data_IF_036142788464
#
_entry.id   IF_036142788464
#
_cell.length_a   1.000
_cell.length_b   1.000
_cell.length_c   1.000
_cell.angle_alpha   90.00
_cell.angle_beta   90.00
_cell.angle_gamma   90.00
#
_symmetry.space_group_name_H-M   'P 1'
#
loop_
_entity.id
_entity.type
_entity.pdbx_description
1 polymer ?
#
# COMPACT_ATOMS: atom_id res chain seq x y z
N UNK A 1 67.59 33.15 -34.89
CA UNK A 1 66.73 33.25 -33.91
C UNK A 1 64.93 33.06 -34.45
N UNK A 2 65.06 32.39 -34.88
CA UNK A 2 63.24 32.24 -35.50
C UNK A 2 62.80 31.89 -34.76
N UNK A 3 61.40 32.99 -34.62
CA UNK A 3 60.11 33.10 -34.25
C UNK A 3 58.82 32.61 -34.55
N UNK A 4 58.33 31.51 -34.24
CA UNK A 4 57.47 30.70 -34.48
C UNK A 4 56.11 31.28 -34.21
N UNK A 5 55.33 31.95 -35.39
CA UNK A 5 54.47 32.62 -34.94
C UNK A 5 52.87 31.64 -35.07
N UNK A 6 52.90 31.42 -33.30
CA UNK A 6 51.32 30.85 -32.94
C UNK A 6 50.26 31.36 -33.55
N UNK A 7 49.89 30.79 -34.37
CA UNK A 7 48.15 30.82 -35.40
C UNK A 7 47.24 30.38 -33.76
N UNK A 8 47.12 31.95 -33.01
CA UNK A 8 45.82 31.70 -32.18
C UNK A 8 44.32 31.81 -32.95
N UNK A 9 44.43 30.94 -33.47
CA UNK A 9 42.94 29.99 -34.16
C UNK A 9 42.00 30.50 -32.96
N UNK A 10 40.90 30.79 -32.15
CA UNK A 10 40.08 30.77 -31.58
C UNK A 10 38.97 29.94 -31.99
N UNK A 11 38.41 29.48 -31.31
CA UNK A 11 36.63 28.81 -31.46
C UNK A 11 35.93 29.70 -32.13
N UNK A 12 35.36 29.15 -33.40
CA UNK A 12 34.38 30.32 -34.09
C UNK A 12 32.98 29.58 -33.11
N UNK A 13 32.34 30.72 -32.72
CA UNK A 13 30.97 30.73 -32.49
C UNK A 13 29.99 29.25 -32.90
N UNK A 14 30.07 29.14 -34.02
CA UNK A 14 29.56 28.08 -34.48
C UNK A 14 29.91 26.81 -34.60
N UNK A 15 31.20 26.70 -34.22
CA UNK A 15 31.63 25.22 -33.84
C UNK A 15 31.37 24.92 -32.29
N UNK A 16 30.98 25.52 -31.45
CA UNK A 16 30.43 26.12 -30.22
C UNK A 16 28.94 25.81 -30.14
N UNK A 17 28.19 26.01 -30.98
CA UNK A 17 26.39 25.95 -31.30
C UNK A 17 26.81 24.48 -31.95
N UNK A 18 26.95 24.14 -32.63
CA UNK A 18 27.04 22.70 -33.27
C UNK A 18 27.11 21.59 -32.26
N UNK A 19 28.44 21.78 -31.50
CA UNK A 19 28.61 21.36 -30.20
C UNK A 19 27.72 21.08 -29.53
N UNK A 20 27.46 21.94 -28.90
CA UNK A 20 26.55 21.81 -27.43
C UNK A 20 24.60 20.88 -28.30
N UNK A 21 24.25 21.17 -29.42
CA UNK A 21 23.45 20.72 -30.03
C UNK A 21 23.52 19.35 -30.08
N UNK A 22 24.72 18.77 -31.03
CA UNK A 22 25.01 17.36 -30.92
C UNK A 22 24.94 16.31 -29.37
N UNK A 23 25.98 17.54 -28.17
CA UNK A 23 25.67 16.61 -27.15
C UNK A 23 24.34 16.58 -26.19
N UNK A 24 24.05 18.23 -25.98
CA UNK A 24 22.48 18.21 -26.03
C UNK A 24 21.41 16.86 -26.29
N UNK A 25 21.68 16.59 -27.78
CA UNK A 25 20.29 15.75 -28.42
C UNK A 25 20.78 13.95 -27.70
N UNK A 26 22.44 13.85 -27.71
CA UNK A 26 23.13 12.61 -27.40
C UNK A 26 22.41 12.23 -25.38
N UNK A 27 23.01 13.41 -25.09
CA UNK A 27 22.02 13.35 -23.69
C UNK A 27 21.04 13.25 -23.16
N UNK A 28 20.03 13.71 -23.73
CA UNK A 28 18.60 13.68 -23.98
C UNK A 28 17.78 12.46 -23.97
N UNK A 29 18.46 11.78 -24.31
CA UNK A 29 18.23 10.36 -25.03
C UNK A 29 18.94 8.87 -23.82
N UNK A 30 20.13 9.65 -24.06
CA UNK A 30 21.20 8.47 -23.07
C UNK A 30 20.87 8.64 -21.67
N UNK A 31 20.05 9.94 -20.81
CA UNK A 31 19.67 10.40 -19.64
C UNK A 31 18.54 8.82 -18.79
N UNK A 32 17.91 8.71 -19.46
CA UNK A 32 16.50 8.07 -19.33
C UNK A 32 16.89 6.88 -19.20
N UNK A 33 16.90 6.25 -20.62
CA UNK A 33 17.48 4.92 -20.49
C UNK A 33 18.41 4.33 -19.26
N UNK A 34 19.55 5.02 -19.11
CA UNK A 34 20.70 5.30 -18.53
C UNK A 34 19.68 4.82 -16.45
N UNK A 35 19.10 5.65 -16.28
CA UNK A 35 18.23 5.86 -14.93
C UNK A 35 17.27 4.22 -14.89
N UNK A 36 16.86 3.89 -16.11
CA UNK A 36 15.97 2.43 -16.59
C UNK A 36 16.79 1.31 -16.06
N UNK A 37 18.26 1.36 -16.53
CA UNK A 37 18.99 0.65 -16.59
C UNK A 37 19.47 0.11 -14.99
N UNK A 38 19.93 1.22 -14.24
CA UNK A 38 20.52 1.20 -13.59
C UNK A 38 19.25 0.75 -12.10
N UNK A 39 18.17 1.21 -12.34
CA UNK A 39 17.19 0.53 -11.39
C UNK A 39 17.26 -1.22 -11.42
N UNK A 40 16.91 -1.83 -12.36
CA UNK A 40 17.03 -2.88 -13.04
C UNK A 40 18.36 -3.37 -12.21
N UNK A 41 19.40 -3.31 -12.84
CA UNK A 41 20.55 -3.41 -12.23
C UNK A 41 20.71 -3.56 -10.14
N UNK A 42 19.87 -2.68 -9.73
CA UNK A 42 19.57 -2.59 -8.56
C UNK A 42 18.98 -3.45 -8.12
N UNK A 43 17.73 -3.99 -8.40
CA UNK A 43 17.00 -4.46 -8.50
C UNK A 43 17.52 -6.17 -8.49
N UNK A 44 18.21 -6.21 -9.39
CA UNK A 44 18.87 -7.77 -9.70
C UNK A 44 19.89 -8.27 -8.98
N UNK A 45 20.67 -6.84 -8.17
CA UNK A 45 21.46 -7.20 -7.11
C UNK A 45 21.25 -7.42 -6.10
N UNK A 46 20.08 -6.62 -5.54
CA UNK A 46 19.33 -7.03 -4.08
C UNK A 46 18.89 -8.55 -4.20
N UNK A 47 18.21 -9.07 -5.25
CA UNK A 47 17.95 -10.06 -5.45
C UNK A 47 18.90 -10.99 -5.25
N UNK A 48 20.26 -11.02 -5.64
CA UNK A 48 21.48 -11.82 -5.52
C UNK A 48 21.57 -11.79 -3.95
N UNK A 49 21.70 -10.83 -3.10
CA UNK A 49 22.09 -10.11 -2.13
C UNK A 49 20.99 -11.19 -0.79
N UNK A 50 19.77 -11.16 -1.23
CA UNK A 50 18.72 -12.01 -0.58
C UNK A 50 18.84 -13.30 -0.69
N UNK A 51 19.24 -14.40 -2.24
CA UNK A 51 19.58 -15.29 -2.40
C UNK A 51 20.30 -16.04 -1.34
N UNK A 52 21.94 -14.86 -1.12
CA UNK A 52 23.04 -15.30 -0.20
C UNK A 52 22.31 -15.33 1.06
N UNK A 53 22.02 -14.90 1.71
CA UNK A 53 20.90 -14.47 2.79
C UNK A 53 20.40 -15.84 3.30
N UNK A 54 19.33 -15.84 2.24
CA UNK A 54 18.45 -17.43 2.69
C UNK A 54 19.13 -18.61 2.38
N UNK A 55 20.54 -18.36 1.41
CA UNK A 55 21.21 -19.60 1.88
C UNK A 55 21.55 -19.78 3.27
N UNK A 56 21.84 -18.90 3.83
CA UNK A 56 23.39 -18.71 4.91
C UNK A 56 21.99 -18.98 6.38
N UNK A 57 20.93 -18.16 5.98
CA UNK A 57 19.81 -18.46 7.06
C UNK A 57 19.28 -20.19 7.55
N UNK A 58 19.40 -20.55 5.89
CA UNK A 58 19.30 -22.27 6.47
C UNK A 58 20.20 -23.01 6.53
N UNK A 59 21.25 -22.64 6.44
CA UNK A 59 22.59 -23.23 7.28
C UNK A 59 22.47 -22.67 8.70
N UNK A 60 22.17 -21.47 9.05
CA UNK A 60 21.71 -21.27 11.02
C UNK A 60 20.60 -22.13 11.25
N UNK A 61 19.59 -22.38 10.73
CA UNK A 61 18.56 -23.12 10.84
C UNK A 61 18.65 -24.35 11.38
N UNK A 62 19.76 -25.32 9.92
CA UNK A 62 20.18 -26.08 10.03
C UNK A 62 21.09 -26.50 11.21
N UNK A 63 21.95 -25.81 11.96
CA UNK A 63 23.02 -25.60 12.86
C UNK A 63 21.70 -25.65 14.59
N UNK A 64 21.13 -24.76 14.06
CA UNK A 64 20.37 -24.08 15.65
C UNK A 64 18.88 -24.64 16.07
N UNK A 65 19.09 -25.29 14.99
CA UNK A 65 17.01 -25.44 14.31
C UNK A 65 16.09 -24.34 14.56
N UNK A 66 16.80 -23.23 14.77
CA UNK A 66 15.77 -21.84 14.81
C UNK A 66 16.71 -20.73 14.16
N UNK A 67 15.99 -20.12 13.36
CA UNK A 67 16.22 -18.96 13.02
C UNK A 67 16.41 -17.52 13.67
N UNK A 68 17.51 -16.53 13.88
CA UNK A 68 17.59 -15.22 14.91
C UNK A 68 16.17 -14.77 15.05
N UNK A 69 16.28 -14.26 16.26
CA UNK A 69 15.10 -13.48 16.51
C UNK A 69 15.37 -12.26 15.73
N UNK A 70 16.82 -11.68 15.93
CA UNK A 70 17.07 -9.93 15.15
C UNK A 70 18.40 -10.68 14.03
N UNK A 71 17.80 -10.11 12.95
CA UNK A 71 18.70 -10.15 11.60
C UNK A 71 19.85 -9.32 11.60
N UNK A 72 19.90 -8.33 12.63
CA UNK A 72 20.57 -7.36 12.83
C UNK A 72 21.18 -7.85 14.21
N UNK A 73 21.06 -8.79 14.60
CA UNK A 73 21.96 -9.44 15.99
C UNK A 73 22.29 -10.36 15.54
N UNK A 74 23.17 -10.65 14.38
CA UNK A 74 24.07 -12.16 14.28
C UNK A 74 25.14 -12.46 15.30
N UNK A 75 25.56 -13.70 15.71
CA UNK A 75 26.69 -13.67 15.89
C UNK A 75 28.18 -13.61 15.25
N UNK A 76 29.27 -14.10 15.45
CA UNK A 76 30.18 -14.42 15.14
C UNK A 76 30.45 -15.23 13.97
N UNK A 77 29.87 -16.20 13.53
CA UNK A 77 29.90 -17.43 12.53
C UNK A 77 30.25 -16.86 11.21
N UNK A 78 30.68 -17.33 10.42
CA UNK A 78 31.00 -17.48 8.99
C UNK A 78 29.73 -17.16 8.13
N UNK A 79 28.66 -17.75 8.37
CA UNK A 79 27.72 -17.70 7.89
C UNK A 79 26.81 -16.70 8.32
N UNK A 80 26.77 -15.40 9.43
CA UNK A 80 26.29 -14.82 9.89
C UNK A 80 26.86 -13.51 9.89
N UNK A 81 28.12 -13.46 8.93
CA UNK A 81 28.67 -12.30 8.69
C UNK A 81 28.75 -12.45 7.37
N UNK A 82 28.57 -13.11 6.50
CA UNK A 82 27.61 -13.30 5.19
C UNK A 82 26.61 -12.80 4.81
N UNK A 83 25.38 -12.66 6.00
CA UNK A 83 24.41 -12.19 6.12
C UNK A 83 24.09 -11.02 6.72
N UNK A 84 25.32 -10.49 7.09
CA UNK A 84 25.63 -9.03 7.36
C UNK A 84 26.08 -8.45 6.51
N UNK A 85 26.93 -8.95 6.25
CA UNK A 85 27.36 -8.09 4.84
C UNK A 85 26.13 -7.86 3.42
N UNK A 86 25.51 -8.80 3.42
CA UNK A 86 24.48 -8.71 2.19
C UNK A 86 23.63 -7.98 2.32
N UNK A 87 22.89 -7.82 3.99
CA UNK A 87 21.66 -6.47 4.33
C UNK A 87 23.12 -5.00 4.15
N UNK A 88 23.77 -5.02 4.53
CA UNK A 88 24.57 -3.85 4.08
C UNK A 88 24.62 -3.41 2.48
N UNK A 89 24.91 -4.95 2.07
CA UNK A 89 24.71 -4.51 0.14
C UNK A 89 23.37 -3.75 -0.17
N UNK A 90 22.47 -4.56 0.29
CA UNK A 90 21.15 -4.08 0.03
C UNK A 90 20.77 -2.36 0.39
N UNK A 91 20.83 -2.37 1.88
CA UNK A 91 20.92 -1.28 2.21
C UNK A 91 21.58 0.03 1.06
N UNK A 92 23.28 -0.22 1.21
CA UNK A 92 23.84 0.85 -0.02
C UNK A 92 23.01 0.90 -1.17
N UNK A 93 21.96 -0.11 -1.63
CA UNK A 93 21.17 0.44 -2.62
C UNK A 93 20.07 0.96 -2.71
N UNK A 94 20.02 1.47 -1.68
CA UNK A 94 18.82 2.47 -1.17
C UNK A 94 17.36 1.68 -0.76
N UNK A 95 17.93 0.37 -0.69
CA UNK A 95 16.50 -0.48 -0.38
C UNK A 95 16.80 -0.80 1.61
N UNK A 96 15.43 -1.16 2.06
CA UNK A 96 15.33 -1.32 3.20
C UNK A 96 15.99 -2.81 3.91
N UNK A 97 15.97 -2.79 5.45
CA UNK A 97 16.85 -4.00 5.61
C UNK A 97 15.69 -4.40 6.92
N UNK A 98 14.92 -3.70 7.74
CA UNK A 98 14.02 -3.52 8.62
C UNK A 98 13.03 -4.44 8.88
N UNK A 99 12.31 -5.30 7.78
CA UNK A 99 11.30 -5.30 7.63
C UNK A 99 11.54 -7.07 8.14
N UNK A 100 12.40 -7.89 8.77
CA UNK A 100 12.26 -8.63 9.34
C UNK A 100 11.43 -9.51 10.28
N UNK A 101 11.10 -10.41 10.00
CA UNK A 101 9.87 -11.04 11.32
C UNK A 101 10.25 -12.68 11.24
N UNK A 102 9.31 -12.89 12.30
CA UNK A 102 10.25 -14.52 12.39
C UNK A 102 8.45 -15.28 13.19
N UNK A 103 8.30 -16.45 12.41
CA UNK A 103 7.30 -16.97 12.82
C UNK A 103 7.14 -17.50 14.01
N UNK A 104 6.11 -18.66 14.72
CA UNK A 104 6.18 -19.34 16.24
C UNK A 104 7.05 -19.70 16.36
N UNK A 105 7.53 -20.34 17.27
CA UNK A 105 8.99 -20.76 17.60
C UNK A 105 10.47 -20.36 16.57
N UNK A 106 10.60 -19.40 15.98
CA UNK A 106 11.39 -18.96 15.53
C UNK A 106 12.05 -20.33 14.00
N UNK A 107 10.65 -21.13 13.72
CA UNK A 107 10.66 -21.83 12.50
C UNK A 107 10.30 -21.62 11.25
N UNK A 108 9.97 -20.34 11.01
CA UNK A 108 9.94 -20.10 9.66
C UNK A 108 10.54 -18.45 10.13
N UNK A 109 11.00 -17.56 8.84
CA UNK A 109 11.42 -16.34 8.68
C UNK A 109 11.09 -15.44 7.41
N UNK A 110 10.32 -13.92 8.07
CA UNK A 110 10.24 -13.32 5.98
C UNK A 110 11.39 -12.02 6.23
N UNK A 111 12.08 -12.08 5.44
CA UNK A 111 12.74 -10.62 5.09
C UNK A 111 12.09 -9.91 3.96
N UNK A 112 11.44 -9.00 4.19
CA UNK A 112 11.01 -7.82 3.34
C UNK A 112 11.73 -6.73 3.04
N UNK A 113 11.88 -5.90 2.20
CA UNK A 113 12.70 -5.12 1.54
C UNK A 113 12.12 -4.14 0.66
N UNK A 114 12.45 -3.13 0.44
CA UNK A 114 11.55 -2.01 -0.65
C UNK A 114 12.39 -0.68 -0.85
N UNK A 115 12.27 0.25 -2.06
CA UNK A 115 13.15 0.97 -1.88
C UNK A 115 12.76 1.69 -0.86
N UNK A 116 13.70 2.81 -0.08
CA UNK A 116 13.73 3.78 1.26
C UNK A 116 12.91 4.95 0.39
N UNK A 117 12.38 5.76 1.49
CA UNK A 117 11.34 6.34 1.68
C UNK A 117 12.22 7.74 0.58
N UNK A 118 11.07 8.13 0.13
CA UNK A 118 11.82 9.13 -1.48
C UNK A 118 12.52 8.34 -2.31
N UNK A 119 13.07 7.22 -2.73
CA UNK A 119 13.84 6.17 -3.39
C UNK A 119 12.88 5.57 -4.67
N UNK A 120 11.59 5.78 -4.46
CA UNK A 120 10.98 4.55 -5.32
C UNK A 120 11.11 5.43 -6.75
N UNK A 121 11.03 4.63 -7.82
CA UNK A 121 11.24 5.13 -9.31
C UNK A 121 12.68 5.41 -9.10
N UNK A 122 13.69 5.28 -8.22
CA UNK A 122 14.82 6.07 -8.71
C UNK A 122 15.96 4.84 -8.37
N UNK A 123 15.74 3.85 -6.87
CA UNK A 123 16.38 2.83 -6.99
C UNK A 123 15.92 1.21 -7.04
N UNK A 124 14.21 1.42 -7.06
CA UNK A 124 13.49 -0.05 -7.78
C UNK A 124 11.81 0.50 -7.62
N UNK A 125 11.58 -0.14 -8.10
CA UNK A 125 9.93 -0.11 -8.74
C UNK A 125 9.13 -1.14 -7.90
N UNK A 126 9.65 -2.04 -6.88
CA UNK A 126 9.45 -3.03 -6.02
C UNK A 126 10.12 -3.83 -5.09
N UNK A 127 8.89 -4.06 -4.18
CA UNK A 127 9.59 -4.78 -2.75
C UNK A 127 9.97 -6.45 -3.48
N UNK A 128 10.86 -6.80 -2.61
CA UNK A 128 10.89 -8.31 -2.60
C UNK A 128 11.11 -8.73 -0.97
N UNK A 129 10.63 -10.01 -0.95
CA UNK A 129 10.44 -10.75 0.21
C UNK A 129 11.00 -11.94 0.21
N UNK A 130 11.90 -12.48 1.39
CA UNK A 130 12.40 -13.43 1.46
C UNK A 130 11.96 -14.45 1.90
N UNK A 131 11.77 -15.62 1.96
CA UNK A 131 11.37 -16.74 2.87
C UNK A 131 12.06 -17.81 2.65
N UNK A 132 11.95 -18.75 4.06
CA UNK A 132 12.70 -19.89 3.72
C UNK A 132 12.75 -21.04 1.98
N UNK A 133 11.11 -21.00 1.26
CA UNK A 133 10.90 -21.77 0.23
C UNK A 133 11.58 -20.47 -0.90
N UNK A 134 12.32 -19.30 -0.65
CA UNK A 134 12.57 -18.47 -2.03
C UNK A 134 12.28 -16.87 -1.80
N UNK A 135 12.25 -16.48 -2.77
CA UNK A 135 12.37 -14.81 -2.90
C UNK A 135 11.08 -14.94 -3.91
N UNK A 136 9.70 -14.38 -3.33
CA UNK A 136 9.07 -13.23 -3.96
C UNK A 136 8.76 -11.93 -4.26
N UNK A 137 8.23 -11.83 -5.44
CA UNK A 137 8.41 -9.73 -5.80
C UNK A 137 6.80 -9.38 -5.06
N UNK A 138 7.00 -8.60 -4.44
CA UNK A 138 6.16 -7.98 -3.96
C UNK A 138 5.72 -6.10 -4.59
N UNK A 139 4.35 -6.91 -5.29
CA UNK A 139 4.53 -5.05 -6.40
C UNK A 139 3.69 -4.08 -5.70
N UNK A 140 4.46 -3.27 -5.79
CA UNK A 140 4.00 -1.77 -5.19
C UNK A 140 2.80 -1.62 -4.35
N UNK A 141 2.85 -1.20 -3.56
CA UNK A 141 1.96 0.03 -2.64
C UNK A 141 0.77 -0.83 -1.37
N UNK A 142 0.59 -1.86 -1.84
CA UNK A 142 -0.27 -2.40 -0.46
C UNK A 142 0.76 -2.87 0.53
N UNK A 143 1.08 -1.78 1.61
CA UNK A 143 1.89 -1.40 2.50
C UNK A 143 1.50 -3.02 3.90
N UNK A 144 0.44 -3.82 3.07
CA UNK A 144 0.54 -5.02 4.04
C UNK A 144 1.37 -6.28 3.10
N UNK A 145 2.19 -6.63 3.91
CA UNK A 145 2.51 -8.01 3.76
C UNK A 145 0.76 -8.08 4.11
N UNK A 146 -0.29 -8.74 3.43
CA UNK A 146 -1.03 -9.47 3.04
C UNK A 146 -0.42 -10.47 2.89
N UNK A 147 -0.72 -11.55 4.17
CA UNK A 147 0.02 -12.88 3.63
C UNK A 147 -0.68 -13.59 2.43
N UNK A 148 0.24 -13.67 1.26
CA UNK A 148 -0.58 -13.95 0.03
C UNK A 148 -0.50 -15.65 0.01
N UNK A 149 -1.24 -16.40 1.19
CA UNK A 149 -1.18 -17.69 1.28
C UNK A 149 -2.46 -18.07 2.81
N UNK A 150 -3.62 -17.84 2.03
CA UNK A 150 -5.05 -18.75 2.59
C UNK A 150 -4.46 -20.14 2.05
N UNK A 151 -3.21 -20.84 1.56
CA UNK A 151 -3.26 -21.84 1.53
C UNK A 151 -3.91 -22.17 -0.28
N UNK A 152 -4.72 -21.47 -1.49
CA UNK A 152 -5.41 -21.49 -1.85
C UNK A 152 -5.02 -21.26 -3.08
N UNK A 153 -3.54 -20.80 -3.22
CA UNK A 153 -2.59 -20.79 -4.84
C UNK A 153 -3.19 -19.61 -6.06
N UNK A 154 -3.69 -18.86 -5.43
CA UNK A 154 -4.24 -17.70 -6.17
C UNK A 154 -3.81 -16.32 -5.61
N UNK A 155 -3.51 -15.06 -6.24
CA UNK A 155 -3.25 -13.69 -5.37
C UNK A 155 -4.63 -13.44 -5.16
N UNK A 156 -4.79 -12.90 -4.17
CA UNK A 156 -5.74 -11.58 -3.69
C UNK A 156 -6.02 -10.99 -4.43
N UNK A 157 -6.59 -11.34 -5.86
CA UNK A 157 -7.44 -10.18 -6.57
C UNK A 157 -8.16 -9.01 -5.65
N UNK A 158 -7.75 -8.10 -6.14
CA UNK A 158 -8.17 -6.53 -5.03
C UNK A 158 -10.17 -6.56 -5.78
N UNK A 159 -11.01 -7.75 -4.61
CA UNK A 159 -11.50 -7.48 -4.28
C UNK A 159 -12.48 -7.96 -3.25
N UNK A 160 -13.24 -6.30 -2.71
CA UNK A 160 -14.20 -6.03 -1.75
C UNK A 160 -13.52 -5.15 -0.72
N UNK A 161 -13.30 -4.56 -0.19
CA UNK A 161 -12.79 -3.63 0.84
C UNK A 161 -13.44 -3.52 1.96
N UNK A 162 -14.49 -4.42 2.19
CA UNK A 162 -15.65 -4.45 3.26
C UNK A 162 -14.93 -5.43 4.33
N UNK A 163 -13.57 -6.13 3.64
CA UNK A 163 -12.94 -6.89 4.41
C UNK A 163 -11.99 -6.29 5.40
N UNK A 164 -12.07 -6.63 7.15
CA UNK A 164 -10.89 -6.36 7.53
C UNK A 164 -10.49 -7.34 7.62
N UNK A 165 -8.76 -7.62 7.63
CA UNK A 165 -8.25 -9.36 8.31
C UNK A 165 -7.29 -8.82 9.18
N UNK A 166 -8.05 -9.03 10.69
CA UNK A 166 -7.22 -8.99 11.95
C UNK A 166 -6.76 -9.96 12.74
N UNK A 167 -5.55 -10.11 12.65
CA UNK A 167 -4.72 -11.35 13.10
C UNK A 167 -5.25 -12.95 12.39
N UNK A 168 -5.21 -12.35 10.91
CA UNK A 168 -5.44 -13.42 10.01
C UNK A 168 -6.99 -14.16 10.06
N UNK A 169 -7.84 -13.22 11.13
CA UNK A 169 -9.39 -13.34 10.83
C UNK A 169 -10.11 -12.55 9.51
N UNK A 170 -10.49 -13.05 9.01
CA UNK A 170 -11.13 -11.59 7.97
C UNK A 170 -12.31 -11.55 8.43
N UNK A 171 -13.05 -10.44 8.57
CA UNK A 171 -14.60 -10.32 8.69
C UNK A 171 -15.36 -9.32 7.70
N UNK A 172 -16.23 -10.24 7.37
CA UNK A 172 -16.81 -9.35 5.94
C UNK A 172 -17.77 -8.59 6.87
N UNK A 173 -17.90 -7.32 5.78
CA UNK A 173 -18.66 -5.69 6.66
C UNK A 173 -18.45 -5.50 7.79
N UNK A 174 -17.19 -5.23 8.13
CA UNK A 174 -16.72 -4.65 9.33
C UNK A 174 -17.57 -3.69 10.39
N UNK A 175 -17.79 -2.70 8.77
CA UNK A 175 -19.26 -1.54 10.12
C UNK A 175 -20.60 -1.95 10.42
N UNK A 176 -21.05 -3.63 10.32
CA UNK A 176 -22.19 -4.20 11.14
C UNK A 176 -21.24 -4.69 11.99
N UNK A 177 -20.02 -5.47 12.23
CA UNK A 177 -19.61 -5.98 13.17
C UNK A 177 -19.45 -4.86 14.38
N UNK A 178 -19.04 -4.03 13.95
CA UNK A 178 -18.45 -2.66 14.84
C UNK A 178 -19.63 -2.25 15.58
N UNK A 179 -20.79 -1.76 14.96
CA UNK A 179 -22.42 -1.32 15.03
C UNK A 179 -22.80 -2.46 16.08
N UNK A 180 -22.29 -3.54 16.11
CA UNK A 180 -23.38 -4.56 16.77
C UNK A 180 -22.45 -5.12 17.50
N UNK A 181 -21.37 -5.39 18.05
CA UNK A 181 -20.43 -5.54 19.19
C UNK A 181 -21.08 -4.75 20.51
N UNK A 182 -21.27 -5.99 21.17
CA UNK A 182 -22.03 -5.31 22.77
C UNK A 182 -20.63 -5.04 23.73
N UNK A 183 -19.17 -5.11 23.51
CA UNK A 183 -18.24 -5.46 23.68
C UNK A 183 -17.61 -3.96 23.71
N UNK A 184 -18.02 -3.09 22.61
CA UNK A 184 -17.38 -1.90 22.20
C UNK A 184 -18.39 -1.00 22.74
N UNK A 185 -17.44 0.11 23.94
CA UNK A 185 -18.18 1.30 24.05
C UNK A 185 -18.76 2.30 22.72
N UNK A 186 -19.63 3.29 23.17
CA UNK A 186 -19.67 4.45 21.78
C UNK A 186 -18.57 5.06 21.01
N UNK A 187 -17.86 5.35 22.35
CA UNK A 187 -16.04 5.97 21.77
C UNK A 187 -15.33 5.10 20.75
N UNK A 188 -15.25 3.68 21.02
CA UNK A 188 -14.49 2.96 20.47
C UNK A 188 -15.32 2.43 19.10
N UNK A 189 -16.59 2.53 19.07
CA UNK A 189 -17.32 2.45 18.09
C UNK A 189 -17.38 3.41 16.92
N UNK A 190 -16.80 4.92 17.71
CA UNK A 190 -16.91 5.96 16.54
C UNK A 190 -15.47 6.17 16.10
N UNK A 191 -14.64 5.39 17.08
CA UNK A 191 -12.82 5.42 16.90
C UNK A 191 -13.12 4.71 15.51
N UNK A 192 -13.18 3.61 15.30
CA UNK A 192 -13.07 2.29 14.71
C UNK A 192 -13.69 2.53 13.29
N UNK A 193 -14.70 2.82 13.24
CA UNK A 193 -15.69 3.52 12.44
C UNK A 193 -14.81 4.33 11.36
N UNK A 194 -14.62 5.32 12.11
CA UNK A 194 -13.75 6.83 11.51
C UNK A 194 -12.65 6.16 10.81
N UNK A 195 -11.95 5.20 11.47
CA UNK A 195 -10.70 5.09 11.13
C UNK A 195 -10.79 4.07 9.68
N UNK A 196 -12.13 3.35 9.99
CA UNK A 196 -12.23 2.33 8.93
C UNK A 196 -12.51 3.23 7.75
N UNK A 197 -13.89 4.30 7.98
CA UNK A 197 -14.21 4.77 6.64
C UNK A 197 -12.84 6.01 6.15
N UNK A 198 -11.90 6.23 6.76
CA UNK A 198 -11.17 7.14 6.62
C UNK A 198 -10.01 6.53 5.19
N UNK A 199 -9.87 5.09 5.92
CA UNK A 199 -8.97 4.09 4.93
C UNK A 199 -9.82 3.90 4.10
N UNK A 200 -10.80 3.76 3.78
CA UNK A 200 -11.57 3.47 2.46
C UNK A 200 -11.80 4.86 1.66
N UNK A 201 -12.35 5.56 2.24
CA UNK A 201 -12.18 7.02 1.43
C UNK A 201 -10.86 7.18 0.63
N UNK A 202 -9.65 6.91 1.36
CA UNK A 202 -8.85 7.30 1.10
C UNK A 202 -8.18 5.84 0.17
N UNK A 203 -8.51 4.72 -0.10
CA UNK A 203 -8.42 3.85 -1.35
C UNK A 203 -9.08 4.05 -2.25
N UNK A 204 -10.49 4.33 -2.11
CA UNK A 204 -11.16 4.68 -2.88
C UNK A 204 -10.91 6.36 -3.70
N UNK A 205 -10.31 7.44 -3.24
CA UNK A 205 -9.66 8.11 -3.89
C UNK A 205 -7.99 8.01 -4.67
N UNK A 206 -7.39 6.55 -4.12
CA UNK A 206 -6.39 6.11 -4.67
C UNK A 206 -6.71 5.36 -6.10
N UNK A 207 -7.70 4.34 -6.10
CA UNK A 207 -7.78 3.99 -7.10
C UNK A 207 -8.76 4.88 -8.29
N UNK A 208 -9.51 5.74 -7.91
CA UNK A 208 -9.54 6.85 -9.49
C UNK A 208 -7.80 7.85 -9.51
N UNK A 209 -7.41 8.30 -9.00
CA UNK A 209 -6.37 8.89 -9.49
C UNK A 209 -5.24 7.72 -10.24
N UNK A 210 -5.04 6.18 -9.84
CA UNK A 210 -4.34 5.31 -9.93
C UNK A 210 -4.95 5.17 -11.96
N UNK A 211 -5.90 5.25 -11.84
CA UNK A 211 -6.95 4.58 -13.12
C UNK A 211 -6.87 5.76 -14.13
N UNK A 212 -6.34 7.06 -14.27
CA UNK A 212 -6.30 8.32 -14.55
C UNK A 212 -6.04 8.18 -16.06
N UNK A 213 -4.89 6.68 -15.99
CA UNK A 213 -4.81 6.24 -18.25
C UNK A 213 -5.59 6.06 -18.71
N UNK A 214 -7.09 5.98 -18.54
CA UNK A 214 -7.63 5.76 -19.68
C UNK A 214 -8.78 7.17 -19.57
N UNK A 215 -8.82 7.49 -20.73
CA UNK A 215 -9.76 8.84 -21.44
C UNK A 215 -10.53 9.66 -19.85
N UNK A 216 -9.99 10.94 -19.56
CA UNK A 216 -10.75 11.93 -19.15
C UNK A 216 -11.89 12.47 -18.51
N UNK A 217 -12.55 11.67 -20.19
CA UNK A 217 -13.70 12.58 -20.07
C UNK A 217 -15.31 12.06 -19.98
N UNK A 218 -15.19 11.10 -19.33
CA UNK A 218 -16.31 10.27 -18.72
C UNK A 218 -16.54 10.65 -17.19
N UNK A 219 -15.29 10.60 -16.14
CA UNK A 219 -15.72 10.74 -14.50
C UNK A 219 -15.21 11.50 -13.89
N UNK A 220 -15.67 13.04 -14.50
CA UNK A 220 -15.70 14.36 -14.20
C UNK A 220 -16.91 14.64 -13.36
N UNK A 221 -16.42 14.30 -12.22
CA UNK A 221 -17.38 14.92 -10.82
C UNK A 221 -18.08 13.43 -10.14
N UNK A 222 -17.80 12.58 -10.95
CA UNK A 222 -17.71 10.85 -9.78
C UNK A 222 -17.47 11.38 -8.15
N UNK A 223 -18.08 11.21 -7.28
CA UNK A 223 -17.64 11.37 -6.51
C UNK A 223 -17.73 9.70 -5.55
N UNK A 224 -16.57 9.30 -5.30
CA UNK A 224 -15.79 7.86 -4.83
C UNK A 224 -17.06 7.50 -3.71
N UNK A 225 -17.93 6.21 -4.06
CA UNK A 225 -18.73 5.91 -2.97
C UNK A 225 -18.57 4.23 -2.71
N UNK A 226 -18.51 3.95 -1.50
CA UNK A 226 -18.84 2.51 -1.06
C UNK A 226 -20.21 2.15 -0.66
N UNK A 227 -20.43 0.60 -1.00
CA UNK A 227 -22.13 0.48 -1.15
C UNK A 227 -21.57 -0.56 0.67
N UNK A 228 -22.91 -0.63 1.60
CA UNK A 228 -22.99 -1.23 2.44
C UNK A 228 -24.05 -1.66 2.87
N UNK A 229 -24.20 -3.10 3.34
CA UNK A 229 -25.78 -3.43 3.87
C UNK A 229 -25.63 -3.66 5.15
N UNK A 230 -26.56 -2.56 6.28
CA UNK A 230 -26.34 -3.17 7.30
C UNK A 230 -27.83 -3.13 8.03
N UNK A 231 -27.97 -4.12 9.25
CA UNK A 231 -29.27 -4.34 9.63
C UNK A 231 -29.77 -2.77 10.41
N UNK A 232 -31.16 -3.18 10.33
CA UNK A 232 -32.16 -1.96 10.76
C UNK A 232 -31.71 -1.85 12.34
N UNK A 233 -30.96 -2.28 13.16
CA UNK A 233 -30.35 -2.27 14.00
C UNK A 233 -28.86 -1.09 14.11
N UNK A 234 -28.52 -1.63 13.41
CA UNK A 234 -27.26 -1.18 12.87
C UNK A 234 -26.95 0.46 12.08
N UNK A 235 -28.66 0.84 11.65
CA UNK A 235 -28.57 1.96 10.69
C UNK A 235 -29.22 2.76 12.10
N UNK A 236 -29.78 2.07 12.65
CA UNK A 236 -30.26 3.42 14.24
C UNK A 236 -28.79 3.70 14.75
N UNK A 237 -28.05 2.68 15.08
CA UNK A 237 -26.45 3.05 15.70
C UNK A 237 -25.66 4.10 14.85
N UNK A 238 -25.41 3.58 13.43
CA UNK A 238 -24.72 4.38 12.84
C UNK A 238 -25.37 5.62 12.79
N UNK A 239 -26.78 6.37 12.60
CA UNK A 239 -27.50 7.52 12.24
C UNK A 239 -26.82 8.23 13.63
N UNK A 240 -26.83 7.59 14.89
CA UNK A 240 -26.57 8.16 16.10
C UNK A 240 -24.81 8.81 16.13
N UNK A 241 -24.03 8.10 15.80
CA UNK A 241 -22.86 8.26 15.67
C UNK A 241 -22.12 8.69 14.84
N UNK A 242 -23.14 9.06 13.31
CA UNK A 242 -22.43 10.01 12.39
C UNK A 242 -22.39 11.39 12.27
N UNK A 243 -22.75 11.97 13.53
CA UNK A 243 -22.49 13.30 13.51
C UNK A 243 -20.56 13.23 14.24
N UNK A 244 -20.51 12.62 15.37
CA UNK A 244 -19.07 12.54 15.68
C UNK A 244 -17.96 11.73 14.45
N UNK A 245 -18.72 10.81 14.05
CA UNK A 245 -17.30 10.25 12.71
C UNK A 245 -17.45 11.32 11.86
N UNK A 246 -18.50 12.47 11.54
CA UNK A 246 -18.12 13.16 10.25
C UNK A 246 -17.15 13.88 11.01
N UNK A 247 -17.15 14.70 12.33
CA UNK A 247 -16.22 16.23 13.15
C UNK A 247 -14.92 15.02 13.33
N UNK A 248 -14.74 13.47 13.32
CA UNK A 248 -13.63 13.12 13.14
C UNK A 248 -12.34 13.09 11.69
N UNK A 249 -13.75 12.62 10.68
CA UNK A 249 -13.13 12.50 9.40
C UNK A 249 -13.20 13.47 8.77
N UNK A 250 -13.27 14.88 9.75
CA UNK A 250 -12.92 16.06 8.46
C UNK A 250 -11.65 16.20 9.33
N UNK A 251 -11.48 15.95 10.61
CA UNK A 251 -10.00 16.53 11.24
C UNK A 251 -9.44 15.52 10.68
N UNK A 252 -8.96 14.32 9.72
CA UNK A 252 -8.17 13.43 9.29
C UNK A 252 -8.08 13.95 7.58
N UNK A 253 -9.19 15.03 7.14
CA UNK A 253 -8.97 15.68 5.89
C UNK A 253 -10.48 14.97 5.29
N UNK A 254 -11.53 14.47 5.55
CA UNK A 254 -12.21 14.12 4.80
C UNK A 254 -13.54 14.69 4.87
N UNK A 255 -14.34 14.78 3.96
CA UNK A 255 -15.67 14.54 3.99
C UNK A 255 -16.74 13.78 3.81
N UNK A 256 -17.46 13.38 4.89
CA UNK A 256 -18.41 12.12 4.22
C UNK A 256 -19.63 12.52 4.11
N UNK A 257 -20.72 11.76 3.45
CA UNK A 257 -21.60 11.53 3.08
C UNK A 257 -22.53 10.34 3.17
N UNK A 258 -23.58 10.34 4.26
CA UNK A 258 -24.46 8.87 3.75
C UNK A 258 -25.59 8.88 3.41
N UNK A 259 -25.83 8.05 2.34
CA UNK A 259 -27.27 8.06 1.53
C UNK A 259 -27.91 6.73 1.87
N UNK A 260 -28.87 6.58 1.92
CA UNK A 260 -29.93 5.61 1.95
C UNK A 260 -30.41 5.39 0.69
N UNK A 261 -30.39 4.24 -0.28
CA UNK A 261 -30.54 4.26 -1.26
C UNK A 261 -32.34 4.05 -1.57
N UNK A 262 -33.22 5.12 -2.02
CA UNK A 262 -34.44 4.95 -1.85
C UNK A 262 -35.16 6.48 -2.12
N UNK A 263 -34.32 8.01 -1.66
CA UNK A 263 -34.84 9.19 -1.79
C UNK A 263 -34.08 9.84 -3.36
N UNK A 264 -34.63 10.00 -3.82
CA UNK A 264 -34.78 10.53 -5.14
C UNK A 264 -33.25 11.53 -5.53
N UNK A 265 -32.32 11.27 -6.37
CA UNK A 265 -31.64 11.87 -6.38
C UNK A 265 -30.01 12.93 -6.14
N UNK A 266 -29.09 11.47 -6.15
CA UNK A 266 -27.65 11.92 -6.23
C UNK A 266 -27.30 10.87 -7.46
N UNK A 267 -27.09 11.83 -8.74
CA UNK A 267 -26.43 10.46 -9.75
C UNK A 267 -25.10 10.51 -9.58
N UNK A 268 -24.90 9.26 -8.54
CA UNK A 268 -23.86 9.04 -8.09
C UNK A 268 -23.48 8.03 -9.07
N UNK A 269 -22.29 8.49 -9.76
CA UNK A 269 -21.14 7.52 -10.38
C UNK A 269 -20.73 6.69 -9.91
N UNK A 270 -21.07 5.60 -9.15
CA UNK A 270 -20.47 4.42 -8.48
C UNK A 270 -19.38 3.98 -9.53
N UNK A 271 -17.93 4.05 -9.05
CA UNK A 271 -16.56 3.64 -10.06
C UNK A 271 -17.03 1.88 -10.20
N UNK A 272 -17.62 1.81 -11.65
CA UNK A 272 -17.73 0.64 -12.24
C UNK A 272 -16.47 -0.32 -12.40
N UNK A 273 -16.52 -1.36 -11.20
CA UNK A 273 -15.53 -2.22 -10.86
C UNK A 273 -16.12 -3.25 -11.83
N UNK A 274 -15.49 -3.77 -13.05
CA UNK A 274 -15.66 -5.15 -13.99
C UNK A 274 -15.64 -6.33 -13.21
N UNK A 275 -16.37 -6.51 -12.25
CA UNK A 275 -16.36 -8.04 -11.59
C UNK A 275 -16.34 -7.92 -9.79
N UNK A 276 -17.13 -7.46 -9.29
CA UNK A 276 -16.76 -8.18 -8.03
C UNK A 276 -18.23 -7.26 -7.16
N UNK A 277 -19.66 -8.55 -7.24
CA UNK A 277 -20.74 -8.35 -7.45
C UNK A 277 -21.33 -7.46 -8.43
N UNK A 278 -22.27 -7.99 -9.34
CA UNK A 278 -23.27 -7.43 -10.60
C UNK A 278 -23.87 -6.55 -9.52
N UNK A 279 -24.54 -5.21 -9.93
CA UNK A 279 -25.29 -4.81 -8.74
C UNK A 279 -26.78 -5.69 -8.58
N UNK A 280 -27.00 -6.34 -9.37
CA UNK A 280 -27.86 -7.70 -9.82
C UNK A 280 -27.73 -8.13 -8.07
N UNK A 281 -26.30 -8.76 -7.98
CA UNK A 281 -25.78 -9.55 -6.84
C UNK A 281 -26.88 -9.33 -5.51
N UNK A 282 -26.19 -7.86 -5.38
CA UNK A 282 -26.84 -6.69 -4.10
C UNK A 282 -28.30 -6.68 -4.17
N UNK A 283 -29.09 -6.45 -5.35
CA UNK A 283 -30.14 -6.50 -5.29
C UNK A 283 -30.77 -7.57 -4.91
N UNK A 284 -29.79 -9.01 -5.45
CA UNK A 284 -30.67 -10.21 -4.97
C UNK A 284 -30.33 -10.14 -3.56
N UNK A 285 -29.61 -9.96 -2.40
CA UNK A 285 -29.25 -10.23 -1.33
C UNK A 285 -30.33 -9.41 -0.90
N UNK A 286 -30.61 -7.78 -0.80
CA UNK A 286 -31.94 -7.40 -0.36
C UNK A 286 -33.01 -7.79 -0.66
N UNK A 287 -33.09 -8.65 -1.71
CA UNK A 287 -34.82 -9.01 -1.95
C UNK A 287 -34.44 -10.10 -1.20
N UNK A 288 -34.01 -11.14 -0.74
CA UNK A 288 -33.58 -12.20 0.05
C UNK A 288 -33.83 -12.14 1.09
N UNK A 289 -33.24 -10.79 1.94
CA UNK A 289 -33.74 -10.63 3.27
C UNK A 289 -33.84 -8.94 3.13
N UNK A 290 -35.56 -9.06 3.60
CA UNK A 290 -36.03 -7.31 3.66
C UNK A 290 -35.62 -6.72 4.75
N UNK A 291 -34.77 -7.08 5.58
CA UNK A 291 -34.45 -6.34 7.14
C UNK A 291 -32.95 -5.58 6.90
N UNK A 292 -32.05 -5.97 5.22
CA UNK A 292 -31.28 -5.17 5.18
C UNK A 292 -31.54 -4.18 4.38
N UNK A 293 -31.21 -2.79 4.37
CA UNK A 293 -31.03 -1.41 3.53
C UNK A 293 -29.43 -1.25 2.87
N UNK A 294 -29.40 -1.16 1.53
CA UNK A 294 -28.58 -0.23 1.15
C UNK A 294 -27.94 1.18 1.16
N UNK A 295 -26.83 1.05 1.98
CA UNK A 295 -26.24 2.66 2.18
C UNK A 295 -25.25 3.00 1.04
N UNK A 296 -25.45 4.20 0.58
CA UNK A 296 -24.38 4.57 -0.13
C UNK A 296 -23.25 5.85 1.05
N UNK A 297 -21.75 5.56 0.98
CA UNK A 297 -21.23 6.17 1.72
C UNK A 297 -20.07 6.95 0.81
N UNK A 298 -20.00 8.38 0.46
CA UNK A 298 -19.32 8.84 -0.58
C UNK A 298 -18.30 9.62 0.65
N UNK A 299 -17.18 10.09 -0.38
CA UNK A 299 -15.86 10.75 -0.14
C UNK A 299 -15.82 11.75 -0.54
N UNK A 300 -15.37 13.09 -0.14
CA UNK A 300 -14.70 14.77 -0.48
C UNK A 300 -13.99 14.50 0.33
N UNK A 301 -12.15 14.62 -0.23
CA UNK A 301 -11.26 15.74 -0.02
C UNK A 301 -11.69 16.49 0.59
N UNK A 302 -11.04 17.32 1.37
CA UNK A 302 -11.14 18.84 2.15
C UNK A 302 -10.28 19.25 1.60
N UNK A 303 -9.59 18.36 1.04
CA UNK A 303 -8.24 19.25 -0.06
C UNK A 303 -7.39 18.68 -1.21
N UNK A 304 -7.98 18.53 -2.06
CA UNK A 304 -7.93 18.14 -3.88
C UNK A 304 -6.40 18.55 -4.35
N UNK A 305 -5.65 18.88 -3.40
CA UNK A 305 -4.23 19.63 -4.35
C UNK A 305 -3.22 18.64 -3.88
N UNK A 306 -3.35 17.61 -3.26
CA UNK A 306 -2.17 16.66 -2.57
C UNK A 306 -1.56 15.28 -3.93
N UNK A 307 -0.63 15.42 -3.86
CA UNK A 307 0.12 13.90 -4.49
C UNK A 307 -0.52 13.36 -4.23
N UNK A 308 -0.35 12.10 -5.55
CA UNK A 308 -0.38 10.89 -5.28
C UNK A 308 0.14 10.19 -3.84
N UNK A 309 1.25 10.47 -3.61
CA UNK A 309 2.20 9.70 -3.26
C UNK A 309 1.98 10.34 -1.60
N UNK A 310 0.75 12.05 -1.15
CA UNK A 310 0.69 12.08 0.17
C UNK A 310 -0.47 11.43 0.32
N UNK A 311 -1.57 10.98 -0.59
CA UNK A 311 -2.53 9.67 -0.23
C UNK A 311 -2.19 8.57 0.12
N UNK A 312 -1.03 7.95 -0.55
CA UNK A 312 -0.55 6.73 0.17
C UNK A 312 -0.01 6.89 1.27
N UNK A 313 1.15 8.03 1.84
CA UNK A 313 1.46 8.10 2.98
C UNK A 313 0.05 8.34 4.43
N UNK A 314 -1.02 8.97 4.09
CA UNK A 314 -1.90 9.26 4.43
C UNK A 314 -2.55 7.86 4.92
N UNK A 315 -2.85 7.46 3.73
CA UNK A 315 -3.57 5.51 3.82
C UNK A 315 -2.85 4.84 4.68
N UNK A 316 -1.32 4.87 4.01
CA UNK A 316 -0.68 4.01 5.04
C UNK A 316 -0.69 3.95 6.76
N UNK A 317 -0.57 5.50 6.82
CA UNK A 317 -0.54 5.85 8.48
C UNK A 317 -1.94 5.55 9.14
N UNK A 318 -3.32 6.01 8.03
CA UNK A 318 -4.25 5.45 9.00
C UNK A 318 -4.91 4.08 8.98
N UNK A 319 -4.04 2.98 8.25
CA UNK A 319 -4.39 1.71 8.09
C UNK A 319 -3.88 1.29 8.86
N UNK A 320 -2.47 1.81 10.08
CA UNK A 320 -1.53 1.41 10.90
C UNK A 320 -2.44 2.03 12.17
N UNK A 321 -3.13 2.93 12.22
CA UNK A 321 -3.71 3.44 13.25
C UNK A 321 -5.14 2.40 13.62
N UNK A 322 -5.28 2.24 12.47
CA UNK A 322 -6.69 1.54 12.28
C UNK A 322 -6.52 0.16 13.45
N UNK A 323 -5.39 -0.34 12.73
CA UNK A 323 -4.89 -2.14 13.32
C UNK A 323 -4.53 -1.69 14.38
N UNK A 324 -3.42 -0.63 14.82
CA UNK A 324 -3.46 -0.57 16.44
C UNK A 324 -4.64 -0.18 17.32
N UNK A 325 -5.90 0.34 17.02
CA UNK A 325 -6.81 -0.16 17.68
C UNK A 325 -7.80 -1.02 17.69
N UNK A 326 -7.88 -1.33 16.57
CA UNK A 326 -8.44 -2.71 16.60
C UNK A 326 -7.88 -3.50 17.77
N UNK A 327 -6.06 -3.98 17.54
CA UNK A 327 -5.17 -4.70 18.58
C UNK A 327 -5.57 -4.67 19.88
N UNK A 328 -5.06 -2.92 20.27
CA UNK A 328 -5.63 -2.62 21.52
C UNK A 328 -6.95 -3.11 21.71
N UNK A 329 -8.05 -2.95 21.40
CA UNK A 329 -9.25 -2.98 21.85
C UNK A 329 -9.17 -5.25 22.13
N UNK A 330 -9.11 -5.35 20.92
CA UNK A 330 -8.99 -7.39 21.15
C UNK A 330 -7.96 -7.52 22.04
N UNK A 331 -7.01 -6.77 22.93
CA UNK A 331 -6.31 -6.98 23.64
C UNK A 331 -7.05 -6.75 24.95
N UNK A 332 -7.70 -5.63 25.06
CA UNK A 332 -8.41 -5.31 26.35
C UNK A 332 -9.95 -6.36 26.38
N UNK A 333 -10.34 -6.64 25.27
CA UNK A 333 -11.52 -7.46 25.69
C UNK A 333 -11.89 -8.35 25.03
N UNK A 334 -11.11 -9.34 24.18
CA UNK A 334 -10.81 -10.44 23.67
C UNK A 334 -11.59 -10.18 22.02
N UNK A 335 -11.90 -10.87 21.32
CA UNK A 335 -12.58 -11.03 20.23
C UNK A 335 -13.37 -10.24 20.15
N UNK A 336 -13.99 -9.40 19.27
CA UNK A 336 -14.77 -8.72 18.84
C UNK A 336 -16.05 -9.36 18.54
#
# INVERSE_FOLDING_TARGET
>A
MIKMKRNKRGFTLGEMVTTVAIIGTITAISVPNYMRVRMQVNMEMVKQHLKTIGTHMNDVYNRDRQFPQNINQLGNSGEEIAITASLFGINRREYTTDGYTTGPNLSTFQLRTCPQAGRWGIAGDRCFVLTPLGISEDSVGTGVALNPWDGTGKPMEAWAPSWISINGKTYPNAPELILTSKNLTGQEQIELLTNFFVVMGYSAFAERVGWSGTSESENEGAIPSLLYTLSKESQSALTKLMPEIYQQAQKAGLSLYVKEKGEDSIKSYGAYYPRAFSWGDVESQVSKNPDLSIYEMGFETINPSGNWQDFQELSATTYATLSSSFERITAEKGDL
#
